data_IF_930345206942
#
_entry.id   IF_930345206942
#
_cell.length_a   1.000
_cell.length_b   1.000
_cell.length_c   1.000
_cell.angle_alpha   90.00
_cell.angle_beta   90.00
_cell.angle_gamma   90.00
#
_symmetry.space_group_name_H-M   'P 1'
#
loop_
_entity.id
_entity.type
_entity.pdbx_description
1 polymer ?
#
# COMPACT_ATOMS: atom_id res chain seq x y z
N UNK A 1 17.21 -8.73 6.42
CA UNK A 1 16.11 -8.47 6.15
C UNK A 1 15.68 -9.11 4.63
N UNK A 2 14.51 -9.67 4.40
CA UNK A 2 14.30 -10.84 3.15
C UNK A 2 13.77 -9.34 1.96
N UNK A 3 13.76 -8.96 1.08
CA UNK A 3 13.18 -8.34 -0.18
C UNK A 3 11.92 -8.38 0.10
N UNK A 4 10.61 -7.28 -0.33
CA UNK A 4 9.54 -7.76 -0.99
C UNK A 4 9.32 -8.02 -2.08
N UNK A 5 8.00 -8.84 -2.41
CA UNK A 5 7.71 -9.06 -3.09
C UNK A 5 5.98 -9.44 -3.48
N UNK A 6 5.42 -8.90 -4.28
CA UNK A 6 4.71 -8.95 -5.06
C UNK A 6 3.97 -10.28 -5.72
N UNK A 7 2.97 -11.24 -5.67
CA UNK A 7 2.67 -12.10 -6.52
C UNK A 7 1.25 -11.27 -7.50
N UNK A 8 1.61 -10.58 -8.61
CA UNK A 8 0.68 -9.83 -9.43
C UNK A 8 -0.58 -10.79 -9.39
N UNK A 9 -0.14 -12.38 -9.80
CA UNK A 9 -1.35 -13.34 -10.18
C UNK A 9 -2.01 -13.48 -8.31
N UNK A 10 -1.96 -13.73 -8.05
CA UNK A 10 -2.76 -13.50 -6.67
C UNK A 10 -3.07 -12.72 -5.84
N UNK A 11 -2.68 -11.21 -6.24
CA UNK A 11 -3.20 -10.17 -5.92
C UNK A 11 -4.11 -10.21 -6.93
N UNK A 12 -4.05 -10.03 -8.15
CA UNK A 12 -5.24 -10.06 -9.05
C UNK A 12 -6.47 -11.00 -8.44
N UNK A 13 -6.13 -11.99 -8.20
CA UNK A 13 -7.46 -12.47 -7.93
C UNK A 13 -7.70 -12.26 -6.68
N UNK A 14 -7.27 -12.47 -5.69
CA UNK A 14 -8.02 -11.34 -4.45
C UNK A 14 -8.34 -10.03 -4.51
N UNK A 15 -7.97 -9.12 -5.32
CA UNK A 15 -8.69 -7.58 -5.59
C UNK A 15 -10.08 -8.02 -6.25
N UNK A 16 -9.69 -8.79 -7.51
CA UNK A 16 -11.27 -9.56 -7.76
C UNK A 16 -12.46 -9.91 -7.58
N UNK A 17 -12.11 -10.92 -6.26
CA UNK A 17 -12.58 -11.56 -5.01
C UNK A 17 -13.59 -10.04 -4.82
N UNK A 18 -12.44 -9.06 -3.99
CA UNK A 18 -13.09 -7.86 -2.93
C UNK A 18 -13.88 -6.98 -4.15
N UNK A 19 -13.91 -6.71 -5.56
CA UNK A 19 -13.98 -5.95 -5.76
C UNK A 19 -15.53 -6.65 -6.21
N UNK A 20 -16.21 -7.77 -6.64
CA UNK A 20 -17.26 -8.60 -6.90
C UNK A 20 -18.11 -8.54 -5.69
N UNK A 21 -17.07 -9.11 -4.03
CA UNK A 21 -18.40 -8.42 -3.12
C UNK A 21 -19.02 -7.15 -2.78
N UNK A 22 -17.75 -6.27 -3.17
CA UNK A 22 -18.06 -4.47 -3.00
C UNK A 22 -20.00 -4.38 -3.48
N UNK A 23 -19.48 -5.00 -5.12
CA UNK A 23 -20.73 -4.52 -5.61
C UNK A 23 -21.71 -5.14 -5.34
N UNK A 24 -21.89 -6.91 -5.27
CA UNK A 24 -22.89 -7.65 -4.51
C UNK A 24 -23.62 -7.33 -3.37
N UNK A 25 -22.57 -6.58 -2.15
CA UNK A 25 -23.06 -5.85 -1.63
C UNK A 25 -23.61 -4.19 -1.52
N UNK A 26 -23.66 -3.83 -2.68
CA UNK A 26 -24.21 -2.58 -3.21
C UNK A 26 -25.52 -2.63 -3.86
N UNK A 27 -25.85 -3.86 -4.34
CA UNK A 27 -27.46 -4.41 -4.65
C UNK A 27 -28.08 -4.65 -3.71
N UNK A 28 -28.08 -5.14 -3.01
CA UNK A 28 -28.56 -5.58 -1.85
C UNK A 28 -28.77 -4.85 -0.20
N UNK A 29 -28.21 -3.67 -0.73
CA UNK A 29 -28.86 -2.91 0.71
C UNK A 29 -29.26 -1.36 0.04
N UNK A 30 -30.39 -0.65 -0.27
CA UNK A 30 -30.62 0.38 -0.23
C UNK A 30 -30.39 1.15 1.14
N UNK A 31 -29.72 2.03 1.25
CA UNK A 31 -29.45 2.71 2.92
C UNK A 31 -29.18 2.14 3.54
N UNK A 32 -27.79 2.12 4.94
CA UNK A 32 -27.16 1.93 5.87
C UNK A 32 -26.32 1.44 6.42
N UNK A 33 -25.56 2.22 6.78
CA UNK A 33 -24.06 1.60 7.38
C UNK A 33 -23.27 0.63 6.60
N UNK A 34 -22.04 1.02 6.17
CA UNK A 34 -21.68 0.23 5.62
C UNK A 34 -19.92 0.49 6.82
N UNK A 35 -20.57 0.22 7.77
CA UNK A 35 -18.96 0.22 8.79
C UNK A 35 -19.48 -1.45 9.32
N UNK A 36 -18.29 -2.41 8.56
CA UNK A 36 -18.27 -3.64 9.00
C UNK A 36 -17.41 -4.64 8.18
N UNK A 37 -16.69 -4.21 7.04
CA UNK A 37 -15.86 -5.09 5.91
C UNK A 37 -14.48 -4.35 6.34
N UNK A 38 -13.95 -5.57 7.47
CA UNK A 38 -12.30 -5.00 7.82
C UNK A 38 -11.20 -4.98 6.97
N UNK A 39 -11.85 -5.04 5.57
CA UNK A 39 -10.28 -5.03 4.66
C UNK A 39 -10.97 -3.76 3.26
N UNK A 40 -9.71 -3.36 2.31
CA UNK A 40 -9.95 -2.15 1.38
C UNK A 40 -11.10 -2.46 0.72
N UNK A 41 -11.81 -1.16 0.04
CA UNK A 41 -13.44 -0.82 -0.46
C UNK A 41 -12.77 -0.53 -1.70
N UNK A 42 -11.80 -1.43 -2.58
CA UNK A 42 -12.27 -1.62 -3.81
C UNK A 42 -12.72 -2.01 -4.53
N UNK A 43 -13.26 -1.08 -5.40
CA UNK A 43 -14.51 -1.47 -6.54
C UNK A 43 -14.44 -1.10 -7.22
N UNK A 44 -15.37 -1.08 -8.84
CA UNK A 44 -14.96 -1.28 -10.11
C UNK A 44 -13.89 -0.04 -10.55
N UNK A 45 -14.87 1.09 -10.59
CA UNK A 45 -14.49 2.10 -10.77
C UNK A 45 -14.20 3.55 -9.73
N UNK A 46 -12.64 2.16 -8.35
CA UNK A 46 -11.89 3.13 -7.46
C UNK A 46 -10.95 3.68 -8.22
N UNK A 47 -10.98 4.74 -7.83
CA UNK A 47 -9.02 5.78 -7.69
C UNK A 47 -8.34 5.78 -7.00
N UNK A 48 -7.57 5.98 -6.82
CA UNK A 48 -6.31 5.72 -5.80
C UNK A 48 -5.99 7.46 -5.15
N UNK A 49 -6.44 8.58 -6.54
CA UNK A 49 -6.32 9.81 -6.34
C UNK A 49 -7.37 10.77 -5.95
N UNK A 50 -8.64 10.29 -6.09
CA UNK A 50 -9.98 10.71 -5.56
C UNK A 50 -10.29 11.13 -4.82
N UNK A 51 -11.04 12.25 -4.12
CA UNK A 51 -11.04 12.47 -2.92
C UNK A 51 -11.46 11.86 -1.71
N UNK A 52 -11.17 11.56 -0.72
CA UNK A 52 -12.14 10.48 0.33
C UNK A 52 -11.50 9.02 0.02
N UNK A 53 -10.50 8.37 -0.84
CA UNK A 53 -10.22 7.36 -1.19
C UNK A 53 -8.48 7.13 -0.69
N UNK A 54 -8.19 7.89 0.22
CA UNK A 54 -6.86 8.01 0.98
C UNK A 54 -6.69 6.68 1.99
N UNK A 55 -8.04 6.36 2.75
CA UNK A 55 -8.11 5.34 3.67
C UNK A 55 -7.85 3.96 3.03
N UNK A 56 -8.38 4.43 1.92
CA UNK A 56 -8.63 2.83 1.01
C UNK A 56 -7.49 2.71 0.22
N UNK A 57 -5.81 3.36 0.02
CA UNK A 57 -4.62 2.85 -0.41
C UNK A 57 -4.45 2.54 0.79
N UNK A 58 -4.47 2.91 2.10
CA UNK A 58 -3.62 2.60 3.14
C UNK A 58 -4.15 1.29 3.79
N UNK A 59 -5.85 0.71 3.83
CA UNK A 59 -6.12 -0.46 4.08
C UNK A 59 -6.02 -1.60 2.98
N UNK A 60 -5.59 -0.92 1.85
CA UNK A 60 -5.41 -2.01 0.23
C UNK A 60 -3.91 -1.98 0.76
N UNK A 61 -2.78 -1.97 1.17
CA UNK A 61 -1.19 -1.97 1.46
C UNK A 61 -1.72 -3.08 3.17
N UNK A 62 -2.37 -2.54 3.50
CA UNK A 62 -2.41 -3.38 5.24
C UNK A 62 -2.98 -5.08 4.88
N UNK A 63 -4.18 -4.58 4.22
CA UNK A 63 -5.24 -6.04 3.43
C UNK A 63 -3.53 -6.88 2.83
N UNK A 64 -3.35 -6.38 2.33
CA UNK A 64 -2.00 -6.94 1.18
C UNK A 64 -0.95 -7.85 2.26
N UNK A 65 -0.24 -7.35 3.22
CA UNK A 65 0.80 -7.30 4.53
C UNK A 65 -0.60 -8.98 5.28
N UNK A 66 -1.80 -8.68 5.35
CA UNK A 66 -2.45 -10.18 5.96
C UNK A 66 -2.49 -10.94 5.22
N UNK A 67 -2.42 -10.64 3.67
CA UNK A 67 -2.08 -11.86 2.61
C UNK A 67 -0.79 -12.09 2.22
N UNK A 68 0.33 -12.85 3.35
CA UNK A 68 1.14 -13.35 2.40
C UNK A 68 1.81 -13.64 1.36
N UNK A 69 0.72 -14.30 0.95
CA UNK A 69 1.00 -15.16 -1.04
C UNK A 69 0.97 -13.92 -1.60
N UNK A 70 0.22 -12.49 -1.29
CA UNK A 70 -0.47 -11.57 -2.45
C UNK A 70 1.19 -10.44 -2.38
N UNK A 71 1.21 -10.22 -0.93
CA UNK A 71 2.81 -9.29 -0.46
C UNK A 71 3.73 -9.96 0.22
N UNK A 72 4.98 -10.92 -0.07
CA UNK A 72 5.33 -11.13 0.32
C UNK A 72 6.47 -10.16 1.44
N UNK A 73 6.53 -10.37 2.67
CA UNK A 73 7.52 -9.32 3.36
C UNK A 73 8.33 -10.44 4.58
N UNK A 74 9.49 -9.98 5.62
CA UNK A 74 10.34 -10.26 6.57
C UNK A 74 9.01 -9.72 8.02
N UNK A 75 9.00 -10.58 8.65
CA UNK A 75 8.13 -10.59 9.70
C UNK A 75 8.36 -9.46 10.60
N UNK A 76 9.77 -9.14 10.46
CA UNK A 76 10.15 -8.03 11.07
C UNK A 76 10.03 -6.58 10.50
N UNK A 77 9.27 -6.31 9.10
CA UNK A 77 9.40 -5.20 8.58
C UNK A 77 7.46 -5.10 7.46
N UNK A 78 6.87 -3.90 7.82
CA UNK A 78 6.10 -3.46 6.84
C UNK A 78 6.09 -2.28 6.34
N UNK A 79 5.39 -2.36 5.04
CA UNK A 79 5.13 -1.09 4.14
C UNK A 79 3.86 -0.09 4.41
N UNK A 80 4.38 0.92 4.75
CA UNK A 80 2.70 1.55 5.19
C UNK A 80 2.41 3.26 3.91
N UNK A 81 1.95 3.54 3.76
CA UNK A 81 1.76 4.97 3.36
C UNK A 81 1.37 6.23 4.48
N UNK A 82 1.83 7.11 4.08
CA UNK A 82 1.23 8.16 4.80
C UNK A 82 0.94 9.41 3.86
N UNK A 83 -0.42 10.49 3.88
CA UNK A 83 -0.48 11.29 3.23
C UNK A 83 -0.53 12.31 4.20
N UNK A 84 0.04 13.84 3.20
CA UNK A 84 0.62 14.80 3.70
C UNK A 84 -0.15 16.19 3.52
N UNK A 85 -1.07 16.89 4.20
CA UNK A 85 -1.71 18.13 4.24
C UNK A 85 -0.80 18.86 4.24
N UNK A 86 -0.15 19.49 3.34
CA UNK A 86 0.87 20.78 3.18
C UNK A 86 -0.42 22.14 3.23
N UNK A 87 -1.33 22.36 3.33
CA UNK A 87 -2.15 23.34 2.96
C UNK A 87 -2.06 23.91 1.43
N UNK A 88 -1.43 23.28 0.05
CA UNK A 88 -1.23 23.26 -1.20
C UNK A 88 -1.32 22.03 -2.00
N UNK A 89 -0.53 21.27 -1.69
CA UNK A 89 -0.67 20.24 -2.44
C UNK A 89 -0.77 19.01 -2.22
N UNK A 90 -1.53 18.44 -2.01
CA UNK A 90 -1.73 17.02 -1.51
C UNK A 90 -0.38 16.04 -1.50
N UNK A 91 0.57 15.78 -0.75
CA UNK A 91 1.28 14.58 -1.45
C UNK A 91 1.52 13.50 -0.18
N UNK A 92 1.95 12.62 -0.79
CA UNK A 92 2.02 11.17 -0.09
C UNK A 92 3.35 10.69 0.31
N UNK A 93 3.51 10.04 0.84
CA UNK A 93 4.91 9.30 1.12
C UNK A 93 4.74 7.79 1.52
N UNK A 94 5.56 6.55 1.11
CA UNK A 94 5.54 5.33 1.03
C UNK A 94 6.23 5.43 2.84
N UNK A 95 6.68 4.50 3.59
CA UNK A 95 6.84 4.29 4.78
C UNK A 95 7.54 2.57 4.78
N UNK A 96 8.85 2.50 5.55
CA UNK A 96 9.43 0.99 5.71
C UNK A 96 9.27 1.22 6.73
N UNK A 97 8.33 0.17 7.74
CA UNK A 97 8.98 -0.11 9.61
C UNK A 97 9.46 -1.21 9.31
N UNK A 98 10.34 -0.98 10.42
CA UNK A 98 11.07 -1.71 10.49
C UNK A 98 10.36 -2.02 12.10
N UNK A 99 10.64 -3.38 12.56
CA UNK A 99 9.56 -3.58 13.63
C UNK A 99 11.09 -4.31 14.77
N UNK A 100 11.96 -4.89 14.37
CA UNK A 100 12.40 -6.20 15.05
C UNK A 100 14.23 -6.25 14.05
N UNK A 101 15.15 -5.80 14.83
CA UNK A 101 15.72 -6.27 16.34
C UNK A 101 15.41 -4.47 17.03
N UNK A 102 15.22 -3.57 16.05
CA UNK A 102 14.96 -2.08 16.38
C UNK A 102 14.37 -1.50 15.88
N UNK A 103 13.20 -0.88 16.80
CA UNK A 103 12.03 0.02 15.72
C UNK A 103 12.05 1.02 15.51
N UNK A 104 12.33 1.12 13.66
CA UNK A 104 12.70 2.59 12.92
C UNK A 104 11.56 2.62 11.83
N UNK A 105 11.32 3.81 11.49
CA UNK A 105 10.11 4.27 10.58
C UNK A 105 10.96 5.13 9.75
N UNK A 106 11.47 4.47 8.19
CA UNK A 106 12.41 5.12 6.93
C UNK A 106 10.88 6.13 6.17
N UNK A 107 11.43 6.56 5.95
CA UNK A 107 10.52 7.68 4.57
C UNK A 107 10.52 7.76 3.64
N UNK A 108 10.33 7.25 2.28
CA UNK A 108 10.49 8.25 1.01
C UNK A 108 10.12 8.97 1.01
N UNK A 109 10.80 10.32 0.29
CA UNK A 109 10.41 11.41 -0.20
C UNK A 109 8.98 11.77 -0.38
N UNK A 110 8.60 13.11 -0.14
CA UNK A 110 7.24 13.16 -0.38
C UNK A 110 6.70 13.24 -2.02
N UNK A 111 6.24 12.66 -2.38
CA UNK A 111 5.35 12.57 -3.84
C UNK A 111 4.16 13.58 -3.59
N UNK A 112 3.95 14.30 -4.57
CA UNK A 112 2.37 14.77 -5.13
C UNK A 112 1.25 13.54 -5.09
N UNK A 113 0.25 13.50 -4.82
CA UNK A 113 -0.68 12.60 -4.82
C UNK A 113 -1.40 12.51 -6.37
N UNK A 114 -1.18 13.67 -7.48
CA UNK A 114 -1.33 13.72 -8.37
C UNK A 114 -0.01 12.55 -9.43
N UNK A 115 0.71 11.87 -8.09
CA UNK A 115 1.70 10.89 -9.41
C UNK A 115 1.69 9.54 -8.40
N UNK A 116 0.54 9.59 -7.46
CA UNK A 116 -0.17 8.03 -6.74
C UNK A 116 -0.72 6.74 -8.27
N UNK A 117 0.33 6.04 -8.11
CA UNK A 117 -0.38 4.81 -9.14
C UNK A 117 -0.62 5.00 -10.40
N UNK A 118 -0.77 4.82 -10.89
CA UNK A 118 -1.44 4.79 -12.75
C UNK A 118 -2.63 5.40 -12.37
N UNK A 119 -2.72 6.93 -13.54
CA UNK A 119 -4.32 7.54 -13.93
C UNK A 119 -4.74 7.00 -14.77
N UNK A 120 -4.41 6.18 -15.71
CA UNK A 120 -5.05 5.50 -16.60
C UNK A 120 -5.94 3.82 -16.58
N UNK A 121 -5.48 3.61 -15.36
CA UNK A 121 -6.35 2.44 -14.97
C UNK A 121 -7.39 2.82 -13.45
N UNK A 122 -8.28 2.00 -13.28
CA UNK A 122 -9.37 1.83 -12.03
C UNK A 122 -9.67 0.25 -11.64
N UNK A 123 -9.88 0.88 -10.63
CA UNK A 123 -10.65 -0.57 -9.67
C UNK A 123 -9.42 -1.77 -9.35
N UNK A 124 -9.39 -2.83 -9.65
CA UNK A 124 -8.35 -3.70 -9.55
C UNK A 124 -7.20 -3.56 -9.98
N UNK A 125 -6.68 -2.72 -11.65
CA UNK A 125 -5.51 -3.16 -11.99
C UNK A 125 -4.52 -1.19 -11.29
N UNK A 126 -5.75 -0.29 -11.13
CA UNK A 126 -5.62 0.56 -10.23
C UNK A 126 -4.85 -0.21 -8.64
N UNK A 127 -5.53 -0.64 -8.02
CA UNK A 127 -5.08 -1.46 -6.97
C UNK A 127 -3.86 -2.21 -6.72
N UNK A 128 -3.37 -2.60 -8.07
CA UNK A 128 -2.03 -3.73 -8.52
C UNK A 128 -1.10 -2.92 -8.94
N UNK A 129 -1.38 -1.12 -9.02
CA UNK A 129 -0.66 -0.69 -9.68
C UNK A 129 0.31 0.33 -7.77
N UNK A 130 -0.97 0.67 -7.03
CA UNK A 130 -0.64 0.64 -5.77
C UNK A 130 0.56 0.11 -4.87
N UNK A 131 0.20 -1.32 -5.12
CA UNK A 131 0.86 -2.53 -4.62
C UNK A 131 2.36 -2.79 -5.36
N UNK A 132 2.19 -2.63 -6.49
CA UNK A 132 3.75 -2.29 -7.07
C UNK A 132 4.14 -1.53 -6.45
N UNK A 133 4.04 -0.21 -6.38
CA UNK A 133 4.71 1.26 -6.00
C UNK A 133 4.93 0.96 -4.33
N UNK A 134 4.12 0.38 -3.74
CA UNK A 134 4.44 0.04 -1.90
C UNK A 134 5.94 -0.63 -1.91
N UNK A 135 5.85 -1.95 -3.09
CA UNK A 135 6.72 -3.12 -2.48
C UNK A 135 8.06 -2.40 -3.32
N UNK A 136 8.11 -1.20 -4.31
CA UNK A 136 9.20 -0.65 -5.21
C UNK A 136 9.62 0.42 -3.98
N UNK A 137 8.84 0.87 -3.39
CA UNK A 137 9.59 1.69 -2.44
C UNK A 137 10.11 1.18 -1.17
N UNK A 138 9.38 -0.06 -0.85
CA UNK A 138 10.07 -0.81 0.38
C UNK A 138 10.97 -1.30 -0.16
N UNK A 139 11.75 -1.85 -0.95
CA UNK A 139 12.53 -2.30 -1.30
C UNK A 139 13.67 -1.19 -1.30
N UNK A 140 13.89 -0.12 -2.08
CA UNK A 140 14.08 1.23 -1.80
C UNK A 140 14.78 1.78 -0.88
N UNK A 141 14.08 1.66 0.05
CA UNK A 141 14.36 1.91 1.51
C UNK A 141 15.17 0.88 2.45
N UNK A 142 14.82 -0.38 2.45
CA UNK A 142 15.43 -1.48 2.41
C UNK A 142 16.94 -1.27 2.03
N UNK A 143 16.61 -1.40 0.83
CA UNK A 143 18.55 -1.05 0.28
C UNK A 143 19.42 0.06 0.62
N UNK A 144 18.74 1.20 0.87
CA UNK A 144 19.15 2.46 1.53
C UNK A 144 19.81 1.59 2.93
N UNK A 145 19.16 1.39 4.24
CA UNK A 145 18.86 0.80 5.41
C UNK A 145 20.39 0.03 5.21
N UNK A 146 20.28 -0.90 3.97
CA UNK A 146 21.25 -2.34 4.21
C UNK A 146 22.74 -1.55 3.86
N UNK A 147 22.76 -0.20 2.63
CA UNK A 147 24.14 0.48 2.02
C UNK A 147 24.24 1.66 3.76
N UNK A 148 23.48 1.95 4.49
CA UNK A 148 23.80 2.53 5.36
C UNK A 148 24.85 2.20 6.74
N UNK A 149 24.01 0.48 7.42
CA UNK A 149 24.45 -0.17 7.97
C UNK A 149 25.87 -0.95 7.35
N UNK A 150 25.78 -1.39 6.14
CA UNK A 150 27.32 -1.39 5.85
C UNK A 150 28.21 -0.58 5.64
N UNK A 151 28.42 0.66 5.42
CA UNK A 151 29.28 1.96 5.64
C UNK A 151 29.57 1.87 7.07
N UNK A 152 28.82 2.18 8.01
CA UNK A 152 28.58 2.20 9.36
C UNK A 152 29.60 1.59 10.13
N UNK A 153 29.25 0.54 9.28
CA UNK A 153 29.99 -0.86 10.07
C UNK A 153 31.33 -1.55 9.67
N UNK A 154 31.93 -0.46 8.69
CA UNK A 154 33.42 -0.70 8.21
C UNK A 154 34.08 0.37 8.90
N UNK A 155 33.56 1.61 10.02
CA UNK A 155 34.11 2.34 10.04
C UNK A 155 34.82 2.18 11.68
N UNK A 156 34.19 0.93 12.21
CA UNK A 156 34.53 0.08 13.61
C UNK A 156 35.83 -0.59 13.62
#
# INVERSE_FOLDING_TARGET
>A
MKDFALNEKVARDWLTELAVAHELAGLDCPSGNRDGGAGPQVHLAWQPREPGQEDVVSRLIEGAHEQTDVLSHSEHAAVGIEFIDDGNDWCYRFLLHIISPVSVTLAAPATEVAQLGDDSVYGVEAAISILREAQRSANSLLGQLQGFVAATSHDI
#
